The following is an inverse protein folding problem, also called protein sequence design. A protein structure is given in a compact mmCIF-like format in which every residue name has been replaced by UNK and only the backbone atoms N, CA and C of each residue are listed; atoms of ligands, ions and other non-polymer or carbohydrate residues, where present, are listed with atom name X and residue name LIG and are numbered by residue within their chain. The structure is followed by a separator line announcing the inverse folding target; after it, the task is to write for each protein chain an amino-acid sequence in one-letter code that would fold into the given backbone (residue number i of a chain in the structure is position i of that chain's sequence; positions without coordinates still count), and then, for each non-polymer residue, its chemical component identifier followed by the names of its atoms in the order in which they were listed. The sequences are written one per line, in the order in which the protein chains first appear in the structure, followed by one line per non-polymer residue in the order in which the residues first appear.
data_IF_604204815303
#
_entry.id   IF_604204815303
#
_cell.length_a   1.000
_cell.length_b   1.000
_cell.length_c   1.000
_cell.angle_alpha   90.00
_cell.angle_beta   90.00
_cell.angle_gamma   90.00
#
_symmetry.space_group_name_H-M   'P 1'
#
loop_
_entity.id
_entity.type
_entity.pdbx_description
1 polymer ?
#
# COMPACT_ATOMS: atom_id res chain seq x y z
N UNK A 1 -0.25 -23.77 7.24
CA UNK A 1 0.33 -22.13 7.83
C UNK A 1 1.13 -21.41 6.32
N UNK A 2 0.19 -20.65 5.64
CA UNK A 2 1.55 -20.58 4.45
C UNK A 2 1.36 -18.69 4.54
N UNK A 3 2.13 -18.31 3.70
CA UNK A 3 2.44 -16.59 3.55
C UNK A 3 1.98 -16.40 1.86
N UNK A 4 1.12 -14.86 2.21
CA UNK A 4 1.00 -14.99 0.84
C UNK A 4 2.15 -13.63 0.31
N UNK A 5 2.45 -14.11 -0.66
CA UNK A 5 3.71 -12.96 -1.78
C UNK A 5 2.54 -12.31 -2.93
N UNK A 6 2.64 -11.32 -2.85
CA UNK A 6 2.40 -10.60 -4.07
C UNK A 6 3.49 -9.39 -4.29
N UNK A 7 4.61 -9.75 -3.98
CA UNK A 7 5.97 -8.94 -4.31
C UNK A 7 6.01 -9.03 -5.65
N UNK A 8 5.90 -9.76 -6.28
CA UNK A 8 6.02 -9.88 -8.24
C UNK A 8 4.38 -10.85 -8.44
N UNK A 9 4.89 -10.77 -9.69
CA UNK A 9 3.60 -12.02 -10.10
C UNK A 9 3.61 -12.80 -10.08
N UNK A 10 5.29 -13.40 -10.53
CA UNK A 10 5.44 -14.99 -10.10
C UNK A 10 5.22 -15.48 -8.76
N UNK A 11 5.61 -14.61 -7.92
CA UNK A 11 5.72 -15.16 -6.22
C UNK A 11 4.00 -14.95 -5.92
N UNK A 12 3.38 -14.22 -6.39
CA UNK A 12 1.42 -14.51 -6.02
C UNK A 12 1.47 -15.68 -6.79
N UNK A 13 1.45 -16.20 -7.78
CA UNK A 13 1.39 -17.23 -8.72
C UNK A 13 1.68 -18.81 -7.61
N UNK A 14 3.24 -18.85 -7.27
CA UNK A 14 3.67 -19.60 -6.35
C UNK A 14 3.62 -19.39 -4.92
N UNK A 15 3.30 -18.50 -4.35
CA UNK A 15 2.69 -18.44 -3.24
C UNK A 15 1.12 -18.91 -3.21
N UNK A 16 0.55 -18.78 -4.05
CA UNK A 16 -0.85 -19.11 -4.48
C UNK A 16 -0.98 -20.24 -4.52
N UNK A 17 -0.76 -20.86 -5.38
CA UNK A 17 -0.24 -22.56 -6.04
C UNK A 17 0.41 -23.64 -4.69
N UNK A 18 1.60 -23.02 -3.88
CA UNK A 18 1.72 -23.67 -2.56
C UNK A 18 0.22 -23.73 -1.70
N UNK A 19 -0.45 -22.53 -1.81
CA UNK A 19 -1.62 -23.12 -0.91
C UNK A 19 -2.51 -23.89 -0.89
N UNK A 20 -3.03 -23.87 -2.33
CA UNK A 20 -3.95 -25.17 -3.22
C UNK A 20 -3.31 -26.34 -3.16
N UNK A 21 -2.06 -26.71 -2.96
CA UNK A 21 -1.45 -27.95 -3.17
C UNK A 21 -1.44 -28.52 -4.74
N UNK A 22 -1.03 -27.32 -5.75
CA UNK A 22 -1.46 -27.24 -6.88
C UNK A 22 0.31 -27.00 -7.50
N UNK A 23 0.83 -26.99 -8.64
CA UNK A 23 1.51 -26.72 -9.46
C UNK A 23 1.14 -25.12 -10.17
N UNK A 24 2.01 -24.02 -10.38
CA UNK A 24 1.89 -22.68 -10.64
C UNK A 24 1.34 -23.26 -12.23
N UNK A 25 1.85 -23.92 -12.62
CA UNK A 25 0.96 -24.35 -14.19
C UNK A 25 -0.50 -24.64 -14.08
N UNK A 26 -1.06 -25.82 -13.09
CA UNK A 26 -2.70 -26.09 -12.80
C UNK A 26 -3.06 -24.65 -12.72
N UNK A 27 -2.56 -23.84 -11.55
CA UNK A 27 -3.07 -22.71 -11.25
C UNK A 27 -3.08 -21.63 -12.37
N UNK A 28 -2.50 -21.54 -13.05
CA UNK A 28 -2.51 -20.71 -14.52
C UNK A 28 -3.70 -21.08 -15.40
N UNK A 29 -3.94 -22.56 -15.51
CA UNK A 29 -4.74 -23.32 -16.96
C UNK A 29 -6.09 -22.65 -16.07
N UNK A 30 -6.10 -23.23 -14.77
CA UNK A 30 -8.18 -22.99 -14.10
C UNK A 30 -7.91 -21.12 -14.19
N UNK A 31 -6.71 -20.17 -14.08
CA UNK A 31 -7.10 -18.72 -14.09
C UNK A 31 -7.87 -17.98 -15.59
N UNK A 32 -7.00 -19.42 -16.42
CA UNK A 32 -7.22 -19.21 -17.83
C UNK A 32 -8.16 -19.59 -18.50
N UNK A 33 -8.78 -20.67 -18.00
CA UNK A 33 -10.23 -21.04 -18.51
C UNK A 33 -11.54 -20.96 -18.12
N UNK A 34 -11.21 -19.18 -17.55
CA UNK A 34 -12.39 -17.91 -16.83
C UNK A 34 -12.07 -16.89 -17.55
N UNK A 35 -13.25 -16.25 -18.28
CA UNK A 35 -13.53 -15.02 -18.71
C UNK A 35 -13.92 -14.49 -17.70
N UNK A 36 -13.76 -13.63 -16.61
CA UNK A 36 -14.56 -13.01 -16.02
C UNK A 36 -15.56 -11.78 -16.63
N UNK A 37 -14.61 -11.20 -17.67
CA UNK A 37 -15.39 -9.96 -18.11
C UNK A 37 -16.19 -10.44 -18.65
N UNK A 38 -16.10 -11.20 -19.89
CA UNK A 38 -16.89 -11.85 -20.77
C UNK A 38 -18.61 -12.93 -20.11
N UNK A 39 -17.79 -13.18 -18.60
CA UNK A 39 -19.33 -13.75 -17.54
C UNK A 39 -19.91 -12.33 -16.81
N UNK A 40 -19.57 -11.86 -16.75
CA UNK A 40 -20.35 -10.39 -16.34
C UNK A 40 -21.05 -9.57 -17.23
N UNK A 41 -20.45 -9.46 -18.26
CA UNK A 41 -21.23 -8.62 -19.49
C UNK A 41 -22.32 -9.35 -20.01
N UNK A 42 -22.21 -10.47 -19.86
CA UNK A 42 -23.27 -11.46 -20.84
C UNK A 42 -24.61 -12.47 -19.37
N UNK A 43 -24.20 -12.34 -18.36
CA UNK A 43 -25.11 -13.42 -16.96
C UNK A 43 -25.09 -11.90 -16.03
N UNK A 44 -25.78 -11.26 -16.51
CA UNK A 44 -26.50 -10.56 -15.07
C UNK A 44 -27.47 -11.28 -14.25
N UNK A 45 -27.74 -11.91 -13.77
CA UNK A 45 -28.01 -13.05 -12.93
C UNK A 45 -26.48 -13.10 -11.82
N UNK A 46 -25.80 -13.02 -12.09
CA UNK A 46 -24.58 -12.93 -11.23
C UNK A 46 -24.56 -12.04 -9.97
N UNK A 47 -24.99 -12.12 -8.83
CA UNK A 47 -25.26 -11.06 -7.46
C UNK A 47 -24.22 -11.12 -6.74
N UNK A 48 -22.45 -11.92 -6.94
CA UNK A 48 -21.78 -11.49 -6.35
C UNK A 48 -20.46 -11.00 -6.96
N UNK A 49 -19.70 -10.03 -6.45
CA UNK A 49 -18.44 -9.55 -6.93
C UNK A 49 -17.65 -10.37 -7.78
N UNK A 50 -16.57 -10.12 -8.73
CA UNK A 50 -16.18 -10.78 -9.29
C UNK A 50 -14.98 -11.12 -8.67
N UNK A 51 -14.52 -10.87 -7.65
CA UNK A 51 -13.02 -11.69 -6.92
C UNK A 51 -13.95 -12.89 -6.01
N UNK A 52 -15.09 -12.43 -5.27
CA UNK A 52 -15.72 -13.77 -4.93
C UNK A 52 -16.33 -14.85 -5.77
N UNK A 53 -16.54 -14.39 -7.18
CA UNK A 53 -16.94 -15.60 -8.18
C UNK A 53 -15.59 -16.51 -8.59
N UNK A 54 -14.32 -15.18 -8.62
CA UNK A 54 -13.16 -16.02 -8.92
C UNK A 54 -12.46 -16.97 -8.19
N UNK A 55 -12.48 -16.57 -6.64
CA UNK A 55 -12.12 -17.83 -5.52
C UNK A 55 -12.94 -18.53 -5.58
N UNK A 56 -14.35 -18.84 -5.53
CA UNK A 56 -15.20 -19.32 -5.73
C UNK A 56 -14.98 -20.49 -6.44
N UNK A 57 -14.87 -20.32 -7.87
CA UNK A 57 -14.31 -20.92 -9.32
C UNK A 57 -13.01 -21.58 -8.94
N UNK A 58 -11.85 -20.69 -8.60
CA UNK A 58 -10.81 -21.77 -8.71
C UNK A 58 -10.68 -22.86 -7.14
N UNK A 59 -11.57 -22.44 -6.14
CA UNK A 59 -11.73 -23.49 -5.15
C UNK A 59 -12.55 -24.92 -5.52
N UNK A 60 -13.76 -24.32 -6.68
CA UNK A 60 -14.21 -25.68 -7.31
C UNK A 60 -13.18 -26.48 -8.11
N UNK A 61 -12.64 -25.56 -8.69
CA UNK A 61 -11.41 -26.07 -9.62
C UNK A 61 -10.34 -26.89 -8.75
N UNK A 62 -9.27 -26.44 -7.89
CA UNK A 62 -8.62 -27.03 -7.29
C UNK A 62 -8.56 -27.09 -5.78
N UNK A 63 -9.59 -27.64 -5.33
CA UNK A 63 -10.06 -27.50 -3.57
C UNK A 63 -9.79 -26.18 -2.90
N UNK A 64 -10.17 -26.53 -1.76
CA UNK A 64 -9.72 -25.47 -0.79
C UNK A 64 -8.16 -24.98 -0.56
N UNK A 65 -7.56 -24.13 -0.37
CA UNK A 65 -6.49 -23.62 -0.14
C UNK A 65 -6.08 -23.94 1.20
N UNK A 66 -4.91 -24.43 1.83
CA UNK A 66 -4.48 -24.39 3.32
C UNK A 66 -4.68 -23.06 3.40
N UNK A 67 -4.35 -22.89 5.16
CA UNK A 67 -4.32 -21.68 5.74
C UNK A 67 -3.93 -20.67 5.63
N UNK A 68 -3.96 -19.41 5.16
CA UNK A 68 -2.94 -18.28 5.03
C UNK A 68 -2.81 -17.18 6.18
N UNK A 69 -1.82 -17.14 7.00
CA UNK A 69 -1.89 -16.37 8.05
C UNK A 69 -1.47 -15.47 8.18
N UNK A 70 -0.33 -15.43 7.37
CA UNK A 70 1.01 -13.81 7.12
C UNK A 70 0.76 -13.52 5.52
N UNK A 71 1.09 -12.44 5.26
CA UNK A 71 0.92 -11.83 3.85
C UNK A 71 2.42 -10.75 4.35
N UNK A 72 3.34 -10.74 2.78
CA UNK A 72 4.34 -10.01 2.84
C UNK A 72 2.89 -8.66 2.24
N UNK A 73 3.41 -7.08 2.97
CA UNK A 73 2.63 -6.19 2.69
C UNK A 73 3.40 -4.91 2.77
N UNK A 74 3.13 -4.28 1.56
CA UNK A 74 3.99 -2.99 0.96
C UNK A 74 3.14 -1.24 1.18
N UNK A 75 3.87 -0.68 1.96
CA UNK A 75 3.81 0.75 2.00
C UNK A 75 4.42 1.37 1.51
N UNK A 76 3.77 2.18 0.55
CA UNK A 76 4.58 3.12 -0.54
C UNK A 76 5.11 4.36 0.56
N UNK A 77 5.72 5.48 0.54
CA UNK A 77 5.99 6.37 1.00
C UNK A 77 7.45 7.38 0.12
N UNK A 78 7.39 8.55 1.20
CA UNK A 78 8.81 9.40 0.66
C UNK A 78 9.90 9.62 1.39
N UNK A 79 10.93 9.39 1.75
CA UNK A 79 11.88 9.45 2.72
C UNK A 79 13.22 10.22 2.44
N UNK A 80 14.58 10.20 3.28
CA UNK A 80 15.70 10.73 2.57
C UNK A 80 16.08 9.56 2.07
N UNK A 81 17.05 9.96 1.55
CA UNK A 81 18.18 8.23 0.64
C UNK A 81 18.95 7.58 1.99
N UNK A 82 19.01 8.38 2.90
CA UNK A 82 20.01 7.41 3.90
C UNK A 82 19.05 7.10 4.77
N UNK A 83 17.81 7.05 5.24
CA UNK A 83 17.10 6.57 6.03
C UNK A 83 16.94 4.88 5.95
N UNK A 84 17.43 4.40 6.93
CA UNK A 84 17.48 2.71 6.91
C UNK A 84 16.57 2.52 7.42
N UNK A 85 15.24 2.83 8.02
CA UNK A 85 14.57 2.03 8.72
C UNK A 85 15.16 1.43 9.94
N UNK A 86 15.92 2.07 10.93
CA UNK A 86 16.83 1.35 11.88
C UNK A 86 15.64 1.05 13.23
N UNK A 87 14.59 2.21 13.25
CA UNK A 87 13.83 2.03 14.38
C UNK A 87 12.56 1.74 13.97
N UNK A 88 12.21 0.82 12.61
CA UNK A 88 11.30 0.28 12.30
C UNK A 88 10.39 1.40 11.00
N UNK A 89 9.35 0.97 10.88
CA UNK A 89 8.28 1.18 10.18
C UNK A 89 7.03 2.41 11.39
N UNK A 90 7.49 2.98 11.40
CA UNK A 90 6.54 3.92 12.72
C UNK A 90 5.68 4.23 12.40
N UNK A 91 4.47 4.09 13.47
CA UNK A 91 2.93 4.78 13.30
C UNK A 91 2.77 6.47 13.35
N UNK A 92 1.57 6.79 12.96
CA UNK A 92 1.84 8.04 12.46
C UNK A 92 2.18 8.99 13.80
N UNK A 93 1.17 8.74 14.90
CA UNK A 93 1.44 9.49 16.20
C UNK A 93 2.96 9.47 17.09
N UNK A 94 3.74 8.55 16.07
CA UNK A 94 4.97 8.50 16.20
C UNK A 94 6.33 9.22 15.85
N UNK A 95 5.65 9.44 14.34
CA UNK A 95 6.32 9.75 12.86
C UNK A 95 5.65 11.32 13.04
N UNK A 96 4.84 11.83 13.77
CA UNK A 96 4.30 13.62 13.26
C UNK A 96 5.66 14.04 13.07
N UNK A 97 6.27 14.63 14.60
CA UNK A 97 7.27 15.25 14.94
C UNK A 97 8.95 14.82 13.65
N UNK A 98 8.72 13.80 13.68
CA UNK A 98 9.89 13.06 12.59
C UNK A 98 9.77 13.48 10.88
N UNK A 99 8.97 13.52 10.72
CA UNK A 99 8.50 14.03 9.21
C UNK A 99 8.20 15.68 9.19
N UNK A 100 7.68 16.25 9.92
CA UNK A 100 7.95 18.13 10.48
C UNK A 100 9.33 18.00 10.39
N UNK A 101 10.59 17.71 11.69
CA UNK A 101 11.53 17.96 11.44
C UNK A 101 12.18 17.64 10.35
N UNK A 102 11.85 16.65 9.67
CA UNK A 102 12.31 15.80 8.20
C UNK A 102 12.63 17.19 6.86
N UNK A 103 11.03 17.55 7.13
CA UNK A 103 10.45 18.93 6.08
C UNK A 103 11.59 20.13 6.38
N UNK A 104 11.40 20.74 7.72
CA UNK A 104 12.13 21.37 8.01
C UNK A 104 13.86 21.31 7.61
N UNK A 105 14.40 20.45 7.95
CA UNK A 105 15.67 20.34 7.80
C UNK A 105 16.00 20.22 6.33
N UNK A 106 15.45 19.92 5.27
CA UNK A 106 15.44 19.35 4.26
C UNK A 106 14.62 21.44 3.30
N UNK A 107 14.11 22.12 4.11
CA UNK A 107 13.37 23.24 3.25
C UNK A 107 14.14 23.96 2.44
N UNK A 108 13.48 24.60 1.30
CA UNK A 108 14.58 25.43 0.35
C UNK A 108 15.53 26.49 0.53
N UNK A 109 15.04 27.18 1.37
CA UNK A 109 15.36 28.37 1.50
C UNK A 109 15.38 28.67 3.25
N UNK A 110 16.04 29.60 4.27
CA UNK A 110 15.48 29.87 5.60
C UNK A 110 14.56 30.51 6.01
N UNK A 111 13.57 31.27 5.32
CA UNK A 111 12.03 31.63 5.71
C UNK A 111 11.33 30.47 5.62
N UNK A 112 11.37 29.91 4.91
CA UNK A 112 10.72 28.38 4.79
C UNK A 112 10.92 27.85 5.54
N UNK A 113 11.96 27.61 6.62
CA UNK A 113 12.43 26.47 7.40
C UNK A 113 11.87 27.44 8.68
N UNK A 114 12.14 28.56 8.87
CA UNK A 114 11.20 29.25 10.16
C UNK A 114 9.90 29.18 10.12
N UNK A 115 9.34 29.25 9.13
CA UNK A 115 7.65 29.13 8.90
C UNK A 115 7.60 27.69 9.73
N UNK A 116 8.20 26.48 8.71
CA UNK A 116 7.64 25.41 9.33
C UNK A 116 8.19 25.13 10.44
N UNK A 117 9.20 25.58 11.57
CA UNK A 117 9.53 25.74 12.73
C UNK A 117 8.48 26.05 13.59
N UNK A 118 8.06 27.19 13.10
CA UNK A 118 6.92 27.80 13.69
C UNK A 118 6.27 26.61 13.92
N UNK A 119 5.41 26.12 12.98
CA UNK A 119 4.46 25.36 12.77
C UNK A 119 4.67 24.09 13.54
N UNK A 120 5.91 23.79 13.72
CA UNK A 120 5.97 22.20 14.24
C UNK A 120 6.05 22.28 15.62
N UNK A 121 6.93 23.27 16.33
CA UNK A 121 6.69 23.75 17.84
C UNK A 121 6.04 24.65 18.46
N UNK A 122 4.81 25.55 17.86
CA UNK A 122 4.00 26.45 18.56
C UNK A 122 2.73 26.51 18.17
N UNK A 123 2.67 26.18 16.53
CA UNK A 123 1.42 26.37 15.89
C UNK A 123 0.67 25.19 15.80
N UNK A 124 1.25 24.01 15.69
CA UNK A 124 0.57 23.17 14.38
C UNK A 124 0.50 23.32 12.93
N UNK A 125 0.12 22.38 12.08
CA UNK A 125 -0.04 22.68 10.93
C UNK A 125 -0.90 23.16 10.48
N UNK A 126 -1.45 24.13 9.84
CA UNK A 126 -3.05 24.61 9.88
C UNK A 126 -3.83 24.02 8.29
N UNK A 127 -3.21 22.94 8.37
CA UNK A 127 -4.29 21.85 7.60
C UNK A 127 -5.39 21.26 8.47
N UNK A 128 -6.62 20.87 7.70
CA UNK A 128 -7.48 20.22 8.41
C UNK A 128 -7.60 18.57 8.45
N UNK A 129 -7.08 18.22 7.22
CA UNK A 129 -6.80 16.43 7.04
C UNK A 129 -5.19 16.14 8.17
N UNK A 130 -4.29 17.22 8.10
CA UNK A 130 -3.43 17.04 8.60
C UNK A 130 -3.45 16.62 10.20
N UNK A 131 -4.48 17.74 10.90
CA UNK A 131 -4.94 17.74 11.97
C UNK A 131 -5.87 16.58 12.64
N UNK A 132 -6.89 15.67 11.38
CA UNK A 132 -7.69 15.06 11.62
C UNK A 132 -6.58 13.95 11.93
N UNK A 133 -5.81 13.31 10.86
CA UNK A 133 -5.14 12.24 10.46
C UNK A 133 -4.44 12.44 12.14
N UNK A 134 -3.33 13.38 12.52
CA UNK A 134 -2.52 13.28 13.56
C UNK A 134 -3.97 13.33 15.23
N UNK A 135 -4.37 13.48 15.33
CA UNK A 135 -5.35 13.26 16.51
C UNK A 135 -6.43 11.88 16.41
N UNK A 136 -6.38 11.58 15.45
CA UNK A 136 -7.61 10.75 15.55
C UNK A 136 -6.31 9.05 14.96
N UNK A 137 -6.81 8.43 15.65
CA UNK A 137 -6.34 6.76 15.68
C UNK A 137 -6.39 5.81 14.63
N UNK A 138 -7.40 6.13 14.00
CA UNK A 138 -8.41 5.73 13.09
C UNK A 138 -7.28 6.04 11.48
N UNK A 139 -6.56 6.98 12.13
CA UNK A 139 -5.23 7.35 10.75
C UNK A 139 -3.87 6.80 10.95
N UNK A 140 -4.20 5.89 11.99
CA UNK A 140 -2.29 6.10 12.35
C UNK A 140 -1.74 5.21 12.06
N UNK A 141 -1.91 3.98 10.97
CA UNK A 141 -1.55 2.92 10.18
C UNK A 141 -0.24 2.05 11.02
N UNK A 142 0.90 1.89 10.38
CA UNK A 142 1.32 1.90 8.91
C UNK A 142 -0.10 1.35 8.65
N UNK A 143 0.13 1.74 7.22
CA UNK A 143 -0.81 1.21 6.04
C UNK A 143 0.24 0.45 4.92
N UNK A 144 -0.71 -0.58 4.33
CA UNK A 144 0.11 -1.44 3.44
C UNK A 144 -1.06 -2.30 2.42
N UNK A 145 -0.42 -1.88 1.20
CA UNK A 145 -1.40 -2.89 0.45
C UNK A 145 -0.94 -4.46 0.07
N UNK A 146 -1.43 -5.83 -0.36
CA UNK A 146 -0.90 -6.61 -0.10
C UNK A 146 -0.14 -6.58 -1.80
N UNK A 147 -0.64 -6.16 -2.70
CA UNK A 147 0.03 -6.41 -4.19
C UNK A 147 1.38 -5.05 -4.08
N UNK A 148 1.91 -5.37 -4.30
CA UNK A 148 3.20 -4.33 -4.62
C UNK A 148 2.98 -3.16 -5.72
N UNK A 149 2.44 -3.55 -6.81
CA UNK A 149 2.37 -3.39 -8.04
C UNK A 149 1.14 -2.29 -8.08
N UNK A 150 0.40 -2.44 -7.11
CA UNK A 150 -0.74 -1.34 -6.52
C UNK A 150 -0.25 0.58 -6.77
N UNK A 151 1.35 0.42 -5.94
CA UNK A 151 1.62 1.58 -5.85
C UNK A 151 1.95 2.10 -7.01
N UNK A 152 2.75 1.02 -8.25
CA UNK A 152 2.96 1.29 -9.45
C UNK A 152 1.46 2.10 -10.37
N UNK A 153 0.13 1.86 -9.79
CA UNK A 153 -0.31 2.03 -10.30
C UNK A 153 -1.73 2.37 -9.62
N UNK A 154 -1.55 2.95 -8.66
CA UNK A 154 -2.07 3.65 -7.15
C UNK A 154 -3.34 5.12 -7.97
N UNK A 155 -2.74 5.86 -8.92
CA UNK A 155 -3.89 6.40 -9.82
C UNK A 155 -4.87 6.23 -10.55
N UNK A 156 -4.49 5.22 -11.22
CA UNK A 156 -5.24 3.81 -11.73
C UNK A 156 -6.51 2.86 -11.61
N UNK A 157 -6.08 2.75 -10.10
CA UNK A 157 -6.84 2.01 -9.06
C UNK A 157 -7.16 3.12 -7.95
N UNK A 158 -7.61 3.95 -8.44
CA UNK A 158 -7.89 5.19 -7.32
C UNK A 158 -7.52 5.24 -5.95
N UNK A 159 -6.31 4.73 -6.05
CA UNK A 159 -5.64 4.91 -4.78
C UNK A 159 -4.59 6.17 -4.50
N UNK A 160 -4.72 6.48 -3.21
CA UNK A 160 -3.31 7.44 -2.95
C UNK A 160 -2.07 7.38 -3.57
N UNK A 161 -1.50 8.04 -4.24
CA UNK A 161 -0.25 7.70 -4.45
C UNK A 161 0.77 8.42 -3.59
N UNK A 162 0.87 7.53 -2.32
CA UNK A 162 1.82 7.31 -1.62
C UNK A 162 3.17 7.05 -1.83
N UNK A 163 3.53 6.75 -3.16
CA UNK A 163 5.05 7.52 -3.88
C UNK A 163 5.50 8.20 -4.19
N UNK A 164 4.52 9.05 -5.13
CA UNK A 164 4.66 10.14 -5.29
C UNK A 164 4.53 11.57 -4.06
N UNK A 165 3.89 11.63 -3.37
CA UNK A 165 3.61 12.51 -1.97
C UNK A 165 2.92 11.86 -0.49
N UNK A 166 3.71 11.44 -0.08
CA UNK A 166 2.87 10.84 1.38
C UNK A 166 1.42 11.85 1.82
N UNK A 167 0.78 11.59 2.08
CA UNK A 167 -0.69 12.25 2.96
C UNK A 167 -0.14 13.36 3.63
N UNK A 168 0.55 13.44 4.51
CA UNK A 168 1.41 14.43 5.70
C UNK A 168 2.13 15.35 4.93
N UNK A 169 2.98 14.63 3.75
CA UNK A 169 3.83 15.73 3.46
C UNK A 169 3.08 16.53 2.14
N UNK A 170 1.56 16.06 1.67
CA UNK A 170 1.07 16.79 1.37
C UNK A 170 0.20 17.85 1.47
N UNK A 171 -0.75 17.52 3.07
CA UNK A 171 -1.09 18.17 3.80
C UNK A 171 -0.33 19.42 4.30
N UNK A 172 1.24 19.55 5.08
CA UNK A 172 1.74 20.32 4.98
C UNK A 172 2.09 21.24 3.70
N UNK A 173 2.29 20.81 2.70
CA UNK A 173 2.27 21.60 1.52
C UNK A 173 1.09 22.09 0.86
N UNK A 174 0.03 21.98 1.29
CA UNK A 174 -1.38 22.20 0.59
C UNK A 174 -1.40 23.80 1.77
N UNK A 175 -0.99 23.36 3.36
CA UNK A 175 -1.16 24.52 4.07
C UNK A 175 -0.49 25.77 3.79
N UNK A 176 0.97 25.19 3.63
CA UNK A 176 2.22 26.49 3.05
C UNK A 176 1.63 27.17 1.95
N UNK A 177 1.11 26.32 0.83
CA UNK A 177 0.45 27.41 -0.34
C UNK A 177 -0.81 28.08 0.00
N UNK A 178 -1.46 27.44 1.23
CA UNK A 178 -2.76 28.29 1.36
C UNK A 178 -2.64 29.23 2.43
N UNK A 179 -1.78 29.50 3.04
CA UNK A 179 -1.15 30.46 3.86
C UNK A 179 -0.26 31.51 3.87
N UNK A 180 0.90 30.69 2.50
CA UNK A 180 2.20 32.37 2.33
C UNK A 180 1.95 31.71 0.31
N UNK A 181 1.31 31.53 -0.34
CA UNK A 181 1.26 31.45 -1.83
C UNK A 181 2.14 30.91 -2.28
N UNK A 182 3.37 30.20 -1.69
CA UNK A 182 4.44 29.52 -2.49
C UNK A 182 3.77 27.60 -2.24
N UNK A 183 4.03 27.13 -3.25
CA UNK A 183 3.66 25.91 -3.31
C UNK A 183 5.00 25.27 -3.07
N UNK A 184 5.41 24.25 -2.42
CA UNK A 184 6.83 23.28 -1.89
C UNK A 184 6.41 21.93 -2.33
N UNK A 185 5.48 21.41 -2.57
CA UNK A 185 5.21 20.11 -3.88
C UNK A 185 6.87 19.42 -4.68
N UNK A 186 7.02 21.05 -5.55
CA UNK A 186 7.81 20.56 -6.56
C UNK A 186 9.63 20.29 -5.68
N UNK A 187 10.02 20.80 -5.05
CA UNK A 187 10.69 20.86 -3.99
C UNK A 187 11.00 19.26 -3.00
N UNK A 188 10.00 19.25 -2.11
CA UNK A 188 9.73 18.03 -1.44
C UNK A 188 9.80 16.61 -2.68
N UNK A 189 9.17 16.87 -4.39
CA UNK A 189 9.40 15.77 -4.31
C UNK A 189 10.85 15.47 -5.06
N UNK A 190 11.56 16.49 -5.17
CA UNK A 190 12.99 17.02 -5.64
C UNK A 190 14.13 16.00 -4.90
N UNK A 191 13.98 16.51 -2.97
CA UNK A 191 14.44 16.12 -2.30
C UNK A 191 14.21 14.62 -1.70
N UNK A 192 13.09 14.40 -1.33
CA UNK A 192 13.03 13.45 -0.76
C UNK A 192 12.35 12.07 -1.94
N UNK A 193 13.29 10.87 -1.82
CA UNK A 193 13.05 9.83 -2.16
C UNK A 193 12.41 8.89 -1.84
N UNK A 194 11.05 8.44 -3.34
CA UNK A 194 9.90 7.22 -3.22
C UNK A 194 10.74 5.80 -3.16
N UNK A 195 9.91 5.27 -1.84
CA UNK A 195 10.36 3.89 -1.54
C UNK A 195 9.13 3.00 -1.30
N UNK A 196 9.21 1.74 -1.52
CA UNK A 196 8.47 0.81 -0.29
C UNK A 196 8.96 0.27 0.03
N UNK A 197 8.38 0.29 1.83
CA UNK A 197 8.85 -0.71 2.52
C UNK A 197 8.14 -1.91 2.45
N UNK A 198 8.52 -3.41 2.03
CA UNK A 198 7.71 -4.37 2.65
C UNK A 198 8.01 -5.20 3.84
N UNK A 199 7.29 -6.02 4.31
CA UNK A 199 6.99 -5.90 5.94
C UNK A 199 6.42 -7.13 6.07
N UNK A 200 6.70 -8.51 6.95
CA UNK A 200 5.82 -9.52 7.08
C UNK A 200 4.47 -8.92 8.31
N UNK A 201 3.27 -9.56 8.24
CA UNK A 201 2.28 -9.12 8.92
C UNK A 201 1.51 -10.40 9.09
N UNK A 202 0.75 -10.73 9.82
CA UNK A 202 -0.82 -11.24 10.07
C UNK A 202 -1.81 -10.66 8.79
N UNK A 203 -2.05 -11.87 8.91
CA UNK A 203 -3.37 -11.46 8.04
C UNK A 203 -4.75 -11.25 8.47
N UNK A 204 -5.45 -10.36 8.78
CA UNK A 204 -7.00 -10.17 9.92
C UNK A 204 -8.25 -10.54 8.83
N UNK A 205 -7.97 -10.37 7.71
CA UNK A 205 -9.35 -11.30 7.08
C UNK A 205 -8.96 -12.28 5.88
N UNK A 206 -8.53 -12.88 6.06
CA UNK A 206 -7.80 -14.11 5.10
C UNK A 206 -8.87 -14.23 3.63
N UNK A 207 -10.29 -14.20 3.83
CA UNK A 207 -10.84 -14.04 2.88
C UNK A 207 -10.16 -13.29 1.56
N UNK A 208 -10.44 -12.01 1.94
CA UNK A 208 -10.13 -10.33 1.47
C UNK A 208 -8.63 -10.41 0.90
N UNK A 209 -7.52 -11.20 1.71
CA UNK A 209 -6.57 -11.48 1.23
C UNK A 209 -5.96 -11.95 0.31
N UNK A 210 -7.08 -13.52 -0.19
CA UNK A 210 -6.57 -14.54 -1.25
C UNK A 210 -7.75 -14.12 -2.37
N UNK A 211 -8.90 -13.23 -1.98
CA UNK A 211 -9.67 -12.60 -3.21
C UNK A 211 -8.58 -11.89 -4.14
N UNK A 212 -7.71 -10.79 -3.33
CA UNK A 212 -7.16 -10.23 -3.89
C UNK A 212 -5.75 -10.44 -4.69
N UNK A 213 -5.57 -11.60 -4.01
CA UNK A 213 -4.11 -12.44 -4.72
C UNK A 213 -4.50 -12.68 -5.77
N UNK A 214 -5.53 -13.80 -5.23
CA UNK A 214 -6.81 -14.38 -6.68
C UNK A 214 -6.71 -13.30 -8.55
N UNK A 215 -7.02 -12.29 -7.79
CA UNK A 215 -7.15 -11.06 -8.72
C UNK A 215 -6.13 -10.33 -9.30
N UNK A 216 -5.08 -10.63 -8.64
CA UNK A 216 -3.65 -9.94 -9.14
C UNK A 216 -3.00 -11.31 -9.87
N UNK A 217 -3.03 -12.45 -9.25
CA UNK A 217 -2.87 -13.62 -10.45
C UNK A 217 -3.69 -13.27 -11.77
N UNK A 218 -4.83 -13.76 -12.04
CA UNK A 218 -5.87 -13.49 -12.76
C UNK A 218 -5.57 -12.63 -13.90
N UNK A 219 -5.23 -11.80 -13.90
CA UNK A 219 -4.24 -10.35 -14.82
C UNK A 219 -3.11 -10.59 -14.99
N UNK A 220 -2.62 -11.26 -13.73
CA UNK A 220 -0.75 -11.23 -13.83
C UNK A 220 -0.63 -12.58 -15.63
N UNK A 221 -2.04 -13.70 -15.01
CA UNK A 221 -1.47 -14.74 -16.19
C UNK A 221 -2.16 -14.03 -17.82
N UNK A 222 -2.99 -12.97 -17.99
CA UNK A 222 -3.32 -12.32 -19.11
C UNK A 222 -2.14 -11.25 -19.40
N UNK A 223 -0.91 -11.01 -18.99
CA UNK A 223 0.20 -9.90 -18.78
C UNK A 223 -0.78 -8.63 -18.85
N UNK A 224 -1.67 -8.06 -17.90
CA UNK A 224 -2.56 -7.04 -17.74
C UNK A 224 -1.98 -6.43 -16.39
N UNK A 225 -2.22 -4.85 -16.55
CA UNK A 225 -1.83 -4.21 -14.82
C UNK A 225 -2.76 -4.89 -13.78
N UNK A 226 -2.57 -4.82 -12.64
CA UNK A 226 -3.31 -5.25 -11.80
C UNK A 226 -4.85 -4.23 -11.77
N UNK A 227 -6.37 -4.48 -11.32
CA UNK A 227 -7.24 -3.48 -11.58
C UNK A 227 -7.50 -3.46 -9.88
N UNK A 228 -8.95 -3.10 -9.91
CA UNK A 228 -9.48 -3.18 -8.68
C UNK A 228 -9.54 -4.21 -7.63
N UNK A 229 -9.99 -5.52 -8.31
CA UNK A 229 -9.97 -6.46 -7.44
C UNK A 229 -8.60 -6.99 -6.75
N UNK A 230 -7.56 -6.10 -7.28
CA UNK A 230 -6.13 -6.64 -6.66
C UNK A 230 -5.72 -5.52 -5.30
N UNK A 231 -6.99 -4.92 -4.97
CA UNK A 231 -6.88 -3.46 -4.03
C UNK A 231 -7.05 -3.94 -2.70
N UNK A 232 -6.66 -4.75 -2.02
CA UNK A 232 -6.90 -4.45 -0.18
C UNK A 232 -5.27 -4.54 0.14
N UNK A 233 -5.59 -3.55 1.58
CA UNK A 233 -5.13 -3.45 2.33
C UNK A 233 -4.90 -3.85 3.59
N UNK A 234 -3.83 -3.50 4.40
CA UNK A 234 -3.59 -3.85 6.10
C UNK A 234 -3.76 -2.13 6.52
N UNK A 235 -4.44 -2.17 7.76
CA UNK A 235 -4.15 -1.22 9.17
C UNK A 235 -3.73 -1.24 10.30
N UNK A 236 -2.61 -1.37 10.32
CA UNK A 236 -1.40 -1.83 11.42
C UNK A 236 -2.49 -1.14 13.01
N UNK A 237 -3.51 -0.42 13.22
CA UNK A 237 -3.95 0.42 14.12
C UNK A 237 -3.31 1.08 14.99
N UNK A 238 -2.28 1.77 14.84
CA UNK A 238 -1.67 2.26 15.46
C UNK A 238 -0.03 2.05 16.03
N UNK A 239 0.10 0.36 15.30
CA UNK A 239 0.91 -0.26 15.68
C UNK A 239 2.65 -0.16 14.76
N UNK A 240 3.41 0.33 15.18
CA UNK A 240 4.58 0.23 14.06
C UNK A 240 4.89 -1.06 13.91
N UNK A 241 5.41 -1.28 12.45
CA UNK A 241 6.27 -2.30 12.41
C UNK A 241 7.90 -2.34 13.09
N UNK A 242 7.90 -3.57 13.43
CA UNK A 242 9.00 -3.58 13.90
C UNK A 242 10.78 -4.02 12.79
N UNK A 243 12.14 -3.14 13.21
CA UNK A 243 13.09 -3.44 12.12
C UNK A 243 13.21 -5.26 11.43
N UNK A 244 12.74 -5.54 12.26
CA UNK A 244 12.87 -7.08 11.98
C UNK A 244 11.50 -7.84 11.28
N UNK A 245 10.69 -7.42 11.73
CA UNK A 245 9.44 -7.37 10.45
C UNK A 245 9.71 -6.94 9.11
N UNK A 246 10.63 -5.93 8.79
CA UNK A 246 11.05 -4.93 7.72
C UNK A 246 11.40 -6.46 7.13
N UNK A 247 11.01 -6.79 5.65
CA UNK A 247 11.86 -7.79 4.79
C UNK A 247 12.54 -7.08 3.55
N UNK A 248 12.08 -6.10 3.40
CA UNK A 248 13.35 -4.82 2.59
C UNK A 248 12.14 -3.60 2.19
N UNK A 249 13.17 -2.46 2.11
CA UNK A 249 13.32 -1.33 1.26
C UNK A 249 13.69 -1.21 0.11
N UNK A 250 12.92 -0.82 -0.83
CA UNK A 250 12.87 -0.31 -2.23
C UNK A 250 12.89 1.11 -2.29
N UNK A 251 13.86 1.82 -2.99
CA UNK A 251 14.37 3.01 -4.00
C UNK A 251 13.67 2.74 -5.22
N UNK A 252 12.43 4.17 -5.48
CA UNK A 252 12.09 4.26 -6.97
C UNK A 252 12.64 5.33 -7.69
#
# INVERSE_FOLDING_TARGET
MFTLDCSTRSQALLSLSSGFGCSVMELKKVLLSLDLEQIYETDHSIMIDSRQYLREYVCRELGIPGEFTTAYWFHGTRTSADNTFENGLLALNQTESLVMDMLVNLAPDAEVKEKLQAWNFHAGVPDHLFRTRTRDKMHWGPYGHLVREVHLHARKLWQHDYVRLPELVEDVCNAYKKKYGQDLTGHYLEVLKPCIVCFRADIDYEKGALEAALSYAYTSVRELPPDSGAVFGIDRHGKSVSVDEIVNVEFI
#
